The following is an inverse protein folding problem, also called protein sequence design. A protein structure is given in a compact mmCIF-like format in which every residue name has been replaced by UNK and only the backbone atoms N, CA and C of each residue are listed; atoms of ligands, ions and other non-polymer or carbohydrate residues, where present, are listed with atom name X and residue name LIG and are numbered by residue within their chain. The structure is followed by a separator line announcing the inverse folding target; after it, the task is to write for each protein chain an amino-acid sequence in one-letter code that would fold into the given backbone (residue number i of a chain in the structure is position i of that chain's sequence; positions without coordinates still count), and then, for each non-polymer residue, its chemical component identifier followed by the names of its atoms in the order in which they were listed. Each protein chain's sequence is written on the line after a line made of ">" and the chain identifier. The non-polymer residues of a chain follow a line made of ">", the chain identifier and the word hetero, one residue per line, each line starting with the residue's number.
data_IF_030713356613
#
_entry.id   IF_030713356613
#
_cell.length_a   1.000
_cell.length_b   1.000
_cell.length_c   1.000
_cell.angle_alpha   90.00
_cell.angle_beta   90.00
_cell.angle_gamma   90.00
#
_symmetry.space_group_name_H-M   'P 1'
#
loop_
_entity.id
_entity.type
_entity.pdbx_description
1 polymer ?
#
# COMPACT_ATOMS: atom_id res chain seq x y z
N UNK A 1 -38.11 -38.94 -23.62
CA UNK A 1 -38.07 -37.30 -23.86
C UNK A 1 -38.94 -36.60 -22.65
N UNK A 2 -38.43 -36.69 -21.67
CA UNK A 2 -38.79 -36.45 -19.85
C UNK A 2 -37.94 -34.83 -19.83
N UNK A 3 -39.18 -34.20 -19.70
CA UNK A 3 -38.78 -32.37 -19.47
C UNK A 3 -38.69 -31.90 -17.84
N UNK A 4 -38.47 -32.34 -17.15
CA UNK A 4 -38.13 -32.07 -15.57
C UNK A 4 -38.20 -30.30 -15.62
N UNK A 5 -39.30 -30.18 -15.07
CA UNK A 5 -39.96 -28.69 -14.91
C UNK A 5 -38.92 -28.47 -13.45
N UNK A 6 -38.37 -26.97 -13.15
CA UNK A 6 -37.65 -26.62 -11.98
C UNK A 6 -39.00 -26.33 -11.14
N UNK A 7 -38.64 -26.54 -9.84
CA UNK A 7 -39.65 -25.74 -9.23
C UNK A 7 -38.60 -24.69 -8.78
N UNK A 8 -39.31 -23.63 -7.89
CA UNK A 8 -38.35 -21.96 -7.56
C UNK A 8 -38.05 -22.42 -6.10
N UNK A 9 -36.96 -21.93 -5.58
CA UNK A 9 -36.54 -22.35 -4.18
C UNK A 9 -36.26 -20.81 -3.13
N UNK A 10 -37.24 -20.02 -3.84
CA UNK A 10 -37.74 -18.89 -3.52
C UNK A 10 -38.78 -18.83 -2.00
N UNK A 11 -39.47 -20.04 -1.76
CA UNK A 11 -40.54 -20.71 -1.23
C UNK A 11 -40.23 -20.63 0.49
N UNK A 12 -38.68 -21.69 0.24
CA UNK A 12 -38.16 -22.19 1.50
C UNK A 12 -37.75 -20.87 2.73
N UNK A 13 -37.04 -19.86 1.70
CA UNK A 13 -36.56 -18.34 2.44
C UNK A 13 -37.90 -17.96 3.03
N UNK A 14 -39.13 -18.03 2.17
CA UNK A 14 -40.32 -17.07 3.40
C UNK A 14 -40.82 -17.54 4.29
N UNK A 15 -40.61 -19.02 4.30
CA UNK A 15 -41.17 -19.60 5.42
C UNK A 15 -40.58 -19.59 6.76
N UNK A 16 -39.13 -19.44 6.55
CA UNK A 16 -37.62 -19.28 7.89
C UNK A 16 -37.84 -17.89 8.53
N UNK A 17 -38.31 -16.65 7.25
CA UNK A 17 -37.76 -15.55 7.94
C UNK A 17 -39.52 -15.47 9.00
N UNK A 18 -40.43 -16.03 8.31
CA UNK A 18 -41.60 -15.82 9.32
C UNK A 18 -41.71 -16.62 10.67
N UNK A 19 -41.06 -17.56 10.79
CA UNK A 19 -41.16 -18.16 12.13
C UNK A 19 -40.49 -17.67 13.28
N UNK A 20 -39.16 -16.58 13.06
CA UNK A 20 -38.27 -15.90 13.59
C UNK A 20 -39.10 -14.52 14.20
N UNK A 21 -40.11 -13.95 13.23
CA UNK A 21 -41.09 -12.69 13.84
C UNK A 21 -41.97 -13.01 14.76
N UNK A 22 -42.11 -14.22 14.97
CA UNK A 22 -42.99 -14.36 16.29
C UNK A 22 -42.52 -14.91 17.89
N UNK A 23 -41.03 -14.76 18.20
CA UNK A 23 -40.60 -14.48 19.65
C UNK A 23 -40.29 -13.63 19.92
N UNK A 24 -40.78 -12.66 19.78
CA UNK A 24 -40.24 -10.87 20.23
C UNK A 24 -41.44 -10.54 20.50
N UNK A 25 -42.54 -11.13 21.48
CA UNK A 25 -43.69 -10.26 21.68
C UNK A 25 -43.63 -10.64 23.29
N UNK A 26 -43.27 -10.12 24.48
CA UNK A 26 -43.00 -9.88 25.56
C UNK A 26 -43.75 -8.67 26.48
N UNK A 27 -45.04 -8.62 26.46
CA UNK A 27 -46.20 -7.83 27.42
C UNK A 27 -45.33 -7.65 28.29
N UNK A 28 -46.08 -6.53 29.44
CA UNK A 28 -45.46 -5.86 30.66
C UNK A 28 -45.89 -6.26 31.72
N UNK A 29 -44.59 -6.39 32.90
CA UNK A 29 -44.96 -6.44 34.28
C UNK A 29 -45.70 -4.77 34.82
N UNK A 30 -46.37 -4.95 35.51
CA UNK A 30 -46.87 -3.52 36.30
C UNK A 30 -46.59 -4.14 38.15
N UNK A 31 -46.45 -2.78 38.51
CA UNK A 31 -46.17 -2.05 39.99
C UNK A 31 -44.72 -1.76 40.67
N UNK A 32 -44.29 -0.66 40.62
CA UNK A 32 -44.52 -0.46 41.93
C UNK A 32 -44.52 1.14 42.45
N UNK A 33 -45.41 1.62 42.63
CA UNK A 33 -46.36 3.19 43.10
C UNK A 33 -44.95 3.62 44.43
N UNK A 34 -44.92 4.78 44.43
CA UNK A 34 -44.97 5.28 45.52
C UNK A 34 -43.32 6.76 45.38
N UNK A 35 -43.71 7.71 45.78
CA UNK A 35 -43.20 8.83 46.82
C UNK A 35 -42.89 10.49 46.59
N UNK A 36 -43.64 11.30 46.00
CA UNK A 36 -43.76 12.49 46.56
C UNK A 36 -42.29 13.20 46.76
N UNK A 37 -42.17 14.22 46.32
CA UNK A 37 -42.00 15.89 46.49
C UNK A 37 -40.74 16.04 46.98
N UNK A 38 -40.93 17.73 46.50
CA UNK A 38 -40.52 19.08 47.08
C UNK A 38 -38.56 18.97 46.62
N UNK A 39 -37.64 19.85 46.51
CA UNK A 39 -37.86 21.39 46.12
C UNK A 39 -36.77 22.30 46.10
N UNK A 40 -37.43 23.47 45.24
CA UNK A 40 -36.02 24.30 45.57
C UNK A 40 -34.46 24.15 45.03
N UNK A 41 -34.33 25.46 43.93
CA UNK A 41 -32.54 25.73 43.87
C UNK A 41 -32.27 26.40 42.94
N UNK A 42 -32.69 27.00 41.92
CA UNK A 42 -31.62 28.24 41.16
C UNK A 42 -30.26 27.85 41.31
N UNK A 43 -29.72 28.10 39.56
CA UNK A 43 -28.37 28.60 39.56
C UNK A 43 -28.04 28.08 37.90
N UNK A 44 -27.75 29.61 37.56
CA UNK A 44 -27.47 29.98 36.54
C UNK A 44 -25.93 29.28 36.31
N UNK A 45 -25.43 28.21 35.28
CA UNK A 45 -24.07 27.85 35.00
C UNK A 45 -24.11 27.68 33.20
N UNK A 46 -23.29 29.16 33.18
CA UNK A 46 -23.02 29.17 32.02
C UNK A 46 -21.83 28.71 31.24
N UNK A 47 -22.71 27.24 31.01
CA UNK A 47 -21.56 26.31 30.12
C UNK A 47 -21.61 26.75 29.13
N UNK A 48 -20.50 28.03 28.41
CA UNK A 48 -20.04 28.16 27.27
C UNK A 48 -19.97 26.76 26.18
N UNK A 49 -20.23 26.74 25.29
CA UNK A 49 -19.80 25.83 24.15
C UNK A 49 -18.36 24.86 24.96
N UNK A 50 -18.54 23.94 24.84
CA UNK A 50 -17.37 23.14 24.98
C UNK A 50 -17.08 22.74 23.57
N UNK A 51 -15.52 22.93 23.17
CA UNK A 51 -15.15 22.58 21.66
C UNK A 51 -15.24 21.61 22.31
N UNK A 52 -16.09 20.73 20.92
CA UNK A 52 -15.85 18.94 20.87
C UNK A 52 -14.88 19.47 19.51
N UNK A 53 -13.61 18.42 20.51
CA UNK A 53 -12.62 18.16 19.54
C UNK A 53 -13.66 16.95 18.92
N UNK A 54 -13.73 17.13 17.64
CA UNK A 54 -14.37 17.00 16.62
C UNK A 54 -13.16 15.66 16.45
N UNK A 55 -12.87 14.51 17.11
CA UNK A 55 -12.49 13.47 16.46
C UNK A 55 -12.72 12.78 15.14
N UNK A 56 -11.90 12.93 14.17
CA UNK A 56 -11.83 12.84 12.57
C UNK A 56 -12.87 11.80 12.67
N UNK A 57 -13.38 11.55 11.75
CA UNK A 57 -14.70 10.36 11.10
C UNK A 57 -13.74 9.69 10.94
N UNK A 58 -13.68 8.89 10.52
CA UNK A 58 -12.97 7.10 10.12
C UNK A 58 -12.95 7.54 8.31
N UNK A 59 -13.72 8.49 7.93
CA UNK A 59 -13.69 8.18 6.46
C UNK A 59 -12.83 9.31 6.36
N UNK A 60 -12.63 10.32 7.01
CA UNK A 60 -11.88 11.44 6.74
C UNK A 60 -10.33 11.49 7.06
N UNK A 61 -10.05 10.50 7.89
CA UNK A 61 -9.00 9.62 7.98
C UNK A 61 -7.94 9.25 7.04
N UNK A 62 -9.16 8.02 6.36
CA UNK A 62 -8.70 7.39 5.50
C UNK A 62 -8.47 8.18 4.06
N UNK A 63 -9.51 9.24 3.38
CA UNK A 63 -9.30 10.21 2.33
C UNK A 63 -8.14 10.74 2.57
N UNK A 64 -7.86 11.48 3.57
CA UNK A 64 -6.58 12.03 4.11
C UNK A 64 -4.97 11.53 3.87
N UNK A 65 -5.15 10.24 3.94
CA UNK A 65 -4.24 9.35 3.84
C UNK A 65 -4.00 8.55 2.60
N UNK A 66 -4.83 8.82 1.87
CA UNK A 66 -4.96 7.91 0.19
C UNK A 66 -4.57 9.77 -0.42
N UNK A 67 -4.80 10.67 -0.41
CA UNK A 67 -4.22 12.12 -0.57
C UNK A 67 -3.13 12.37 -0.56
N UNK A 68 -2.34 12.51 0.89
CA UNK A 68 -1.04 12.13 1.15
C UNK A 68 -0.11 11.16 0.48
N UNK A 69 -1.08 9.50 -0.17
CA UNK A 69 -0.39 8.44 -0.87
C UNK A 69 0.10 9.05 -2.40
N UNK A 70 -0.87 9.72 -3.17
CA UNK A 70 -1.28 10.67 -4.17
C UNK A 70 -0.36 11.60 -4.34
N UNK A 71 0.24 12.31 -3.30
CA UNK A 71 0.49 13.71 -3.60
C UNK A 71 2.32 13.00 -3.19
N UNK A 72 2.71 12.35 -2.77
CA UNK A 72 4.11 11.58 -2.39
C UNK A 72 4.66 10.67 -3.99
N UNK A 73 3.57 10.04 -4.30
CA UNK A 73 3.90 9.35 -5.65
C UNK A 73 3.79 10.72 -6.96
N UNK A 74 3.38 11.27 -7.08
CA UNK A 74 3.69 12.79 -7.70
C UNK A 74 4.50 13.17 -7.41
N UNK A 75 5.50 13.30 -6.20
CA UNK A 75 6.96 13.94 -6.06
C UNK A 75 7.48 13.14 -6.98
N UNK A 76 7.75 11.92 -6.48
CA UNK A 76 8.63 10.69 -6.76
C UNK A 76 8.65 11.10 -8.37
N UNK A 77 7.69 10.78 -8.93
CA UNK A 77 7.15 11.19 -10.55
C UNK A 77 8.39 11.92 -10.98
N UNK A 78 7.62 13.31 -10.71
CA UNK A 78 8.58 14.93 -11.00
C UNK A 78 9.78 14.59 -10.75
N UNK A 79 10.75 14.34 -9.58
CA UNK A 79 11.96 14.05 -9.70
C UNK A 79 12.59 13.17 -10.33
N UNK A 80 12.04 11.74 -10.38
CA UNK A 80 12.50 11.04 -11.41
C UNK A 80 12.42 11.59 -12.80
N UNK A 81 11.29 12.14 -13.23
CA UNK A 81 11.06 12.76 -14.80
C UNK A 81 11.94 13.70 -14.63
N UNK A 82 12.50 14.56 -14.05
CA UNK A 82 13.59 15.75 -13.85
C UNK A 82 15.08 14.88 -14.20
N UNK A 83 15.27 14.17 -13.65
CA UNK A 83 16.38 13.53 -13.51
C UNK A 83 16.25 12.49 -15.12
N UNK A 84 15.55 11.79 -15.79
CA UNK A 84 15.40 11.03 -16.76
C UNK A 84 15.23 12.20 -18.29
N UNK A 85 14.79 13.14 -17.72
CA UNK A 85 15.08 14.39 -18.82
C UNK A 85 16.00 15.06 -18.80
N UNK A 86 16.91 15.13 -17.79
CA UNK A 86 18.66 15.63 -17.67
C UNK A 86 19.37 14.69 -18.52
N UNK A 87 19.24 13.41 -18.54
CA UNK A 87 20.02 12.08 -18.79
C UNK A 87 19.80 12.09 -20.64
N UNK A 88 18.33 12.42 -20.92
CA UNK A 88 18.28 12.07 -22.37
C UNK A 88 18.66 13.35 -22.80
N UNK A 89 18.87 14.61 -22.30
CA UNK A 89 19.20 16.02 -22.80
C UNK A 89 20.92 16.34 -22.97
N UNK A 90 22.07 15.67 -22.22
CA UNK A 90 23.09 15.60 -22.29
C UNK A 90 23.41 13.98 -22.51
N UNK A 91 22.52 12.97 -22.84
CA UNK A 91 22.65 12.25 -23.55
C UNK A 91 23.03 12.44 -25.67
N UNK A 92 22.13 13.29 -25.72
CA UNK A 92 22.37 13.72 -26.88
C UNK A 92 23.05 15.12 -27.56
N UNK A 93 23.34 15.41 -26.31
CA UNK A 93 24.25 17.06 -26.48
C UNK A 93 25.25 16.77 -27.19
N UNK A 94 26.08 15.62 -27.65
CA UNK A 94 27.47 15.18 -27.61
C UNK A 94 28.53 16.11 -27.51
N UNK A 95 28.04 16.82 -25.96
CA UNK A 95 29.38 17.87 -25.38
C UNK A 95 30.36 17.00 -24.13
N UNK A 96 30.43 16.10 -23.83
CA UNK A 96 30.80 15.12 -23.47
C UNK A 96 30.98 13.84 -23.77
N UNK A 97 31.88 12.79 -23.72
CA UNK A 97 32.15 11.83 -24.47
C UNK A 97 31.48 10.35 -23.58
N UNK A 98 30.46 10.03 -23.99
CA UNK A 98 29.35 9.59 -23.75
C UNK A 98 29.93 8.12 -23.81
N UNK A 99 30.24 7.61 -23.08
CA UNK A 99 30.98 5.94 -22.85
C UNK A 99 29.99 4.88 -22.25
N UNK A 100 28.95 4.19 -23.22
CA UNK A 100 27.92 3.22 -22.73
C UNK A 100 28.34 1.87 -22.39
N UNK A 101 28.30 1.48 -21.19
CA UNK A 101 28.57 0.29 -20.97
C UNK A 101 27.78 -0.91 -21.04
N UNK A 102 28.23 -2.14 -20.82
CA UNK A 102 27.50 -3.22 -21.07
C UNK A 102 26.70 -3.37 -19.04
N UNK A 103 25.50 -3.25 -19.07
CA UNK A 103 25.09 -3.69 -17.60
C UNK A 103 25.30 -4.80 -16.95
N UNK A 104 25.89 -4.95 -15.88
CA UNK A 104 26.32 -5.90 -14.88
C UNK A 104 24.86 -6.99 -15.25
N UNK A 105 25.25 -8.45 -14.88
CA UNK A 105 24.22 -9.43 -15.00
C UNK A 105 23.36 -9.09 -13.89
N UNK A 106 23.79 -8.56 -12.65
CA UNK A 106 22.90 -8.08 -11.38
C UNK A 106 21.70 -7.15 -11.74
N UNK A 107 21.91 -6.50 -12.69
CA UNK A 107 20.48 -5.50 -13.37
C UNK A 107 19.46 -6.91 -14.02
N UNK A 108 20.07 -7.12 -14.53
CA UNK A 108 19.26 -8.77 -15.21
C UNK A 108 18.19 -9.45 -13.93
N UNK A 109 18.77 -9.87 -12.89
CA UNK A 109 18.68 -10.41 -11.42
C UNK A 109 17.75 -9.76 -10.96
N UNK A 110 17.83 -8.52 -10.85
CA UNK A 110 17.01 -7.29 -10.14
C UNK A 110 15.44 -7.57 -10.79
N UNK A 111 15.65 -6.95 -12.66
CA UNK A 111 14.08 -6.78 -13.24
C UNK A 111 13.70 -8.58 -12.92
N UNK A 112 13.64 -10.07 -12.81
CA UNK A 112 13.25 -10.91 -11.98
C UNK A 112 12.85 -10.73 -10.96
N UNK A 113 13.71 -10.09 -9.86
CA UNK A 113 13.26 -10.48 -8.92
C UNK A 113 12.25 -9.35 -8.49
N UNK A 114 11.99 -8.33 -9.37
CA UNK A 114 11.14 -7.04 -9.34
C UNK A 114 9.79 -7.83 -9.70
N UNK A 115 9.55 -7.89 -11.32
CA UNK A 115 8.44 -9.11 -11.27
C UNK A 115 7.60 -10.12 -10.80
N UNK A 116 9.04 -11.04 -10.14
CA UNK A 116 8.48 -11.62 -9.14
C UNK A 116 7.78 -11.25 -7.65
N UNK A 117 8.68 -9.99 -7.48
CA UNK A 117 8.41 -9.19 -6.35
C UNK A 117 6.39 -8.95 -6.10
N UNK A 118 6.27 -8.33 -7.80
CA UNK A 118 4.48 -7.53 -7.72
C UNK A 118 3.54 -8.70 -7.97
N UNK A 119 4.24 -10.03 -8.43
CA UNK A 119 3.40 -11.09 -8.31
C UNK A 119 2.87 -11.44 -6.78
N UNK A 120 3.77 -11.73 -6.14
CA UNK A 120 3.74 -12.28 -4.58
C UNK A 120 2.70 -10.88 -3.59
N UNK A 121 3.21 -9.71 -4.17
CA UNK A 121 2.23 -8.71 -3.61
C UNK A 121 0.75 -9.13 -4.00
N UNK A 122 0.44 -8.88 -5.50
CA UNK A 122 -0.60 -9.19 -5.76
C UNK A 122 -1.46 -10.44 -5.11
N UNK A 123 -0.86 -11.62 -5.03
CA UNK A 123 -1.24 -12.62 -4.05
C UNK A 123 -1.49 -12.55 -2.87
N UNK A 124 -0.66 -11.24 -1.96
CA UNK A 124 -0.96 -11.25 -0.95
C UNK A 124 -2.27 -10.60 -0.90
N UNK A 125 -2.51 -9.16 -1.50
CA UNK A 125 -3.66 -8.20 -1.45
C UNK A 125 -5.09 -9.19 -1.88
N UNK A 126 -4.64 -9.80 -2.68
CA UNK A 126 -6.13 -11.36 -2.94
C UNK A 126 -6.54 -11.70 -1.37
N UNK A 127 -5.34 -12.22 -0.60
CA UNK A 127 -5.71 -13.05 0.35
C UNK A 127 -6.07 -12.06 1.63
N UNK A 128 -5.90 -11.00 1.68
CA UNK A 128 -6.19 -9.37 2.78
C UNK A 128 -7.38 -9.89 2.40
N UNK A 129 -7.88 -9.40 1.00
CA UNK A 129 -9.36 -9.27 0.65
C UNK A 129 -10.48 -10.58 1.37
N UNK A 130 -9.82 -11.95 1.36
CA UNK A 130 -10.87 -12.86 1.77
C UNK A 130 -10.13 -13.27 3.00
N UNK A 131 -9.77 -12.32 4.09
CA UNK A 131 -9.99 -12.24 5.53
C UNK A 131 -8.68 -13.46 5.71
N UNK A 132 -7.88 -14.14 4.56
CA UNK A 132 -7.16 -14.93 5.02
C UNK A 132 -5.87 -14.39 5.82
N UNK A 133 -5.76 -14.21 6.85
CA UNK A 133 -4.82 -13.35 7.52
C UNK A 133 -3.48 -13.70 7.58
N UNK A 134 -2.92 -14.87 7.76
CA UNK A 134 -2.00 -15.76 7.99
C UNK A 134 -1.38 -16.00 6.56
N UNK A 135 -1.97 -16.52 5.48
CA UNK A 135 -1.54 -16.31 4.35
C UNK A 135 -1.11 -15.32 3.88
N UNK A 136 -1.95 -13.94 4.04
CA UNK A 136 -1.60 -12.92 3.33
C UNK A 136 -0.18 -12.11 4.11
N UNK A 137 0.08 -12.65 5.61
CA UNK A 137 1.28 -12.46 5.96
C UNK A 137 2.63 -12.95 5.51
N UNK A 138 2.31 -14.56 4.97
CA UNK A 138 3.44 -15.00 4.20
C UNK A 138 4.15 -14.77 3.26
N UNK A 139 2.74 -14.03 2.04
CA UNK A 139 3.37 -12.93 0.67
C UNK A 139 3.93 -12.11 1.26
N UNK A 140 3.90 -11.16 2.47
CA UNK A 140 4.13 -9.82 2.52
C UNK A 140 5.76 -9.99 2.84
N UNK A 141 5.30 -10.82 3.87
CA UNK A 141 7.12 -11.40 4.27
C UNK A 141 7.86 -11.90 2.81
N UNK A 142 7.64 -12.67 1.82
CA UNK A 142 7.70 -12.91 0.65
C UNK A 142 8.38 -11.54 0.18
N UNK A 143 7.35 -10.42 -0.06
CA UNK A 143 7.54 -9.34 -1.24
C UNK A 143 8.53 -8.25 -0.18
N UNK A 144 8.62 -8.75 1.20
CA UNK A 144 9.67 -7.93 2.06
C UNK A 144 11.22 -8.54 1.06
N UNK A 145 11.66 -9.57 1.61
CA UNK A 145 12.50 -10.56 1.51
C UNK A 145 12.99 -10.43 -0.21
N UNK A 146 12.06 -9.87 -1.20
CA UNK A 146 12.64 -10.00 -2.53
C UNK A 146 12.63 -8.33 -2.41
N UNK A 147 12.35 -7.20 -2.35
CA UNK A 147 12.86 -6.24 -1.77
C UNK A 147 13.89 -6.01 -1.58
N UNK A 148 14.47 -7.03 -0.46
CA UNK A 148 15.80 -6.64 0.09
C UNK A 148 16.86 -7.43 -0.77
N UNK A 149 16.70 -8.17 -1.58
CA UNK A 149 17.42 -9.15 -2.09
C UNK A 149 17.58 -8.34 -3.41
N UNK A 150 16.27 -6.92 -3.65
CA UNK A 150 16.59 -6.21 -4.74
C UNK A 150 17.59 -5.73 -4.34
N UNK A 151 17.88 -4.37 -3.23
CA UNK A 151 18.66 -3.61 -2.76
C UNK A 151 19.96 -4.60 -2.81
N UNK A 152 20.12 -5.72 -2.11
CA UNK A 152 21.42 -6.25 -2.41
C UNK A 152 21.94 -6.36 -3.83
N UNK A 153 20.91 -6.83 -4.81
CA UNK A 153 21.44 -6.59 -5.99
C UNK A 153 21.93 -5.58 -6.85
N UNK A 154 21.46 -4.14 -6.29
CA UNK A 154 22.17 -2.95 -6.38
C UNK A 154 23.41 -3.01 -5.89
N UNK A 155 23.39 -3.06 -4.50
CA UNK A 155 24.88 -2.74 -4.14
C UNK A 155 25.74 -3.86 -4.88
N UNK A 156 25.81 -5.19 -5.44
CA UNK A 156 26.35 -5.51 -6.01
C UNK A 156 26.81 -4.77 -7.53
N UNK A 157 26.06 -4.60 -7.75
CA UNK A 157 25.80 -3.45 -9.48
C UNK A 157 26.75 -2.42 -9.24
N UNK A 158 27.08 -2.04 -7.83
CA UNK A 158 27.35 -0.48 -8.01
C UNK A 158 29.22 -1.65 -7.40
N UNK A 159 29.28 -2.21 -6.74
CA UNK A 159 30.53 -2.94 -6.25
C UNK A 159 31.39 -3.68 -7.56
N UNK A 160 30.45 -4.02 -8.89
CA UNK A 160 31.32 -4.47 -9.77
C UNK A 160 31.17 -3.46 -11.16
N UNK A 161 30.91 -2.29 -11.12
CA UNK A 161 31.08 -0.90 -11.54
C UNK A 161 32.19 -0.41 -11.15
N UNK A 162 32.58 -0.28 -9.54
CA UNK A 162 33.61 0.43 -8.89
C UNK A 162 34.82 -0.48 -9.83
N UNK A 163 34.84 -2.08 -9.53
CA UNK A 163 35.85 -2.46 -9.59
C UNK A 163 36.14 -2.88 -11.04
N UNK A 164 35.27 -2.48 -12.32
CA UNK A 164 35.62 -1.93 -13.40
C UNK A 164 36.72 -0.74 -13.59
N UNK A 165 36.66 -0.21 -12.74
CA UNK A 165 37.29 1.33 -12.84
C UNK A 165 35.95 2.42 -12.87
N UNK A 166 34.97 2.12 -13.36
CA UNK A 166 33.82 3.62 -13.44
C UNK A 166 33.45 3.53 -12.51
N UNK A 167 34.18 4.91 -12.26
CA UNK A 167 34.01 6.04 -10.96
C UNK A 167 33.00 6.83 -11.53
N UNK A 168 32.11 7.21 -10.45
CA UNK A 168 31.49 9.02 -10.87
C UNK A 168 31.95 10.23 -11.68
N UNK A 169 33.34 9.77 -11.07
CA UNK A 169 34.37 10.80 -11.38
C UNK A 169 35.11 10.31 -12.49
N UNK A 170 34.72 10.12 -13.65
CA UNK A 170 35.20 9.20 -15.82
C UNK A 170 34.23 9.53 -16.12
N UNK A 171 32.76 9.13 -15.84
CA UNK A 171 32.18 9.04 -17.17
C UNK A 171 30.30 9.47 -16.80
N UNK A 172 30.15 10.76 -17.21
CA UNK A 172 28.91 11.41 -17.02
C UNK A 172 27.43 10.08 -17.14
N UNK A 173 27.72 9.09 -18.32
CA UNK A 173 26.89 8.06 -17.88
C UNK A 173 26.84 7.08 -16.67
N UNK A 174 27.75 6.89 -16.28
CA UNK A 174 28.49 5.89 -14.80
C UNK A 174 27.80 7.29 -13.72
N UNK A 175 27.97 8.35 -13.87
CA UNK A 175 27.51 9.31 -12.66
C UNK A 175 25.57 9.31 -13.00
N UNK A 176 24.86 9.37 -13.63
CA UNK A 176 23.29 9.45 -13.96
C UNK A 176 23.53 8.03 -13.41
N UNK A 177 23.95 6.49 -13.64
CA UNK A 177 23.52 5.69 -13.52
C UNK A 177 23.56 5.50 -12.10
N UNK A 178 24.62 6.04 -11.19
CA UNK A 178 24.63 5.81 -9.83
C UNK A 178 23.56 6.99 -9.31
N UNK A 179 23.03 7.94 -9.72
CA UNK A 179 22.68 9.14 -8.99
C UNK A 179 20.71 8.19 -8.87
N UNK A 180 20.56 8.27 -10.30
CA UNK A 180 19.42 7.35 -10.45
C UNK A 180 19.03 6.18 -9.71
N UNK A 181 20.07 5.23 -9.54
CA UNK A 181 19.98 3.86 -8.96
C UNK A 181 20.17 4.08 -7.61
N UNK A 182 20.97 5.13 -6.95
CA UNK A 182 20.53 5.28 -5.81
C UNK A 182 19.16 6.30 -4.98
N UNK A 183 18.92 6.88 -5.65
CA UNK A 183 18.20 7.62 -5.29
C UNK A 183 16.14 6.65 -5.27
N UNK A 184 16.58 5.83 -6.43
CA UNK A 184 15.86 4.97 -6.15
C UNK A 184 15.29 3.73 -5.08
N UNK A 185 17.29 3.19 -4.97
CA UNK A 185 17.45 2.56 -3.69
C UNK A 185 16.49 2.76 -2.42
N UNK A 186 16.94 4.10 -2.27
CA UNK A 186 16.35 4.68 -1.24
C UNK A 186 14.88 5.03 -0.91
N UNK A 187 14.20 5.42 -2.18
CA UNK A 187 12.92 5.18 -2.05
C UNK A 187 12.27 3.84 -2.09
N UNK A 188 12.73 2.56 -2.20
CA UNK A 188 12.60 0.92 -2.15
C UNK A 188 12.79 0.95 -0.97
N UNK A 189 13.80 1.61 0.09
CA UNK A 189 14.14 1.68 0.88
C UNK A 189 13.19 2.08 2.05
N UNK A 190 12.37 2.92 1.79
CA UNK A 190 11.28 3.81 2.25
C UNK A 190 9.82 2.98 2.17
N UNK A 191 9.60 1.87 0.92
CA UNK A 191 8.87 1.03 0.74
C UNK A 191 8.47 -0.30 1.44
N UNK A 192 9.92 -0.70 1.69
CA UNK A 192 9.92 -1.74 2.49
C UNK A 192 9.92 -1.45 4.17
N UNK A 193 10.00 0.20 4.46
CA UNK A 193 9.94 0.25 6.01
C UNK A 193 8.48 0.57 6.03
N UNK A 194 7.58 1.41 4.75
CA UNK A 194 6.25 1.18 5.05
C UNK A 194 5.21 -0.43 4.86
N UNK A 195 6.06 -1.17 3.80
CA UNK A 195 5.40 -2.66 4.02
C UNK A 195 5.71 -3.25 5.25
N UNK A 196 6.73 -2.78 5.86
CA UNK A 196 7.07 -3.88 7.19
C UNK A 196 6.20 -3.14 8.39
N UNK A 197 5.63 -2.33 8.27
CA UNK A 197 4.60 -1.48 9.19
C UNK A 197 3.51 -1.91 9.06
N UNK A 198 2.89 -1.84 7.68
CA UNK A 198 1.68 -2.53 7.89
C UNK A 198 1.58 -4.17 8.00
N UNK A 199 2.61 -4.75 7.83
CA UNK A 199 3.02 -6.35 8.62
C UNK A 199 2.67 -6.04 9.85
N UNK A 200 3.47 -5.34 10.53
CA UNK A 200 3.19 -5.37 12.16
C UNK A 200 2.00 -4.77 12.34
N UNK A 201 1.18 -3.87 11.76
CA UNK A 201 0.14 -3.70 12.30
C UNK A 201 -0.52 -4.68 11.91
N UNK A 202 -0.72 -5.54 10.57
CA UNK A 202 -1.52 -6.70 10.59
C UNK A 202 -1.18 -8.04 11.44
N UNK A 203 -0.15 -7.96 12.45
CA UNK A 203 0.04 -8.99 12.99
C UNK A 203 -0.51 -9.27 14.42
N UNK A 204 -1.39 -7.77 14.73
CA UNK A 204 -2.49 -7.91 16.00
C UNK A 204 -3.33 -8.65 15.41
N UNK A 205 -4.45 -9.16 15.90
CA UNK A 205 -5.74 -9.64 14.98
C UNK A 205 -6.46 -8.39 15.44
N UNK A 206 -7.35 -8.71 14.18
CA UNK A 206 -9.06 -7.27 13.89
C UNK A 206 -9.50 -7.62 15.68
N UNK A 207 -9.76 -6.63 15.80
CA UNK A 207 -10.64 -6.37 17.22
C UNK A 207 -12.31 -5.79 16.72
N UNK A 208 -12.21 -5.24 15.79
CA UNK A 208 -13.54 -5.11 15.17
C UNK A 208 -13.18 -5.34 13.24
N UNK A 209 -14.73 -5.29 12.87
CA UNK A 209 -14.71 -4.47 11.18
C UNK A 209 -14.01 -3.44 10.68
N UNK A 210 -14.33 -2.54 11.63
CA UNK A 210 -13.68 -1.56 11.32
C UNK A 210 -11.96 -1.27 11.05
N UNK A 211 -11.46 -2.26 12.25
CA UNK A 211 -10.15 -2.57 11.65
C UNK A 211 -9.89 -2.96 10.43
N UNK A 212 -10.38 -3.80 10.10
CA UNK A 212 -10.71 -4.97 8.58
C UNK A 212 -10.64 -4.08 7.43
N UNK A 213 -11.66 -2.73 7.18
CA UNK A 213 -11.67 -2.40 6.49
C UNK A 213 -10.61 -1.11 6.11
N UNK A 214 -9.99 -0.50 7.57
CA UNK A 214 -8.72 0.14 7.47
C UNK A 214 -7.30 -0.29 6.72
N UNK A 215 -7.23 -1.49 7.70
CA UNK A 215 -6.26 -2.79 6.79
C UNK A 215 -6.21 -2.72 4.97
N UNK A 216 -7.82 -3.22 4.74
CA UNK A 216 -7.71 -3.68 3.89
C UNK A 216 -7.42 -1.94 2.55
N UNK A 217 -7.55 -0.88 3.06
CA UNK A 217 -7.69 0.33 2.80
C UNK A 217 -5.65 0.77 2.60
N UNK A 218 -5.67 0.25 3.72
CA UNK A 218 -3.69 0.43 3.78
C UNK A 218 -2.73 -0.32 2.80
N UNK A 219 -3.48 -1.48 2.95
CA UNK A 219 -2.49 -2.25 1.81
C UNK A 219 -2.91 -2.15 0.70
N UNK A 220 -4.12 -1.75 0.42
CA UNK A 220 -4.05 -1.04 -1.03
C UNK A 220 -3.35 0.23 -1.46
N UNK A 221 -3.19 1.56 -0.67
CA UNK A 221 -2.35 2.65 -1.01
C UNK A 221 -0.89 2.41 -0.82
N UNK A 222 -0.62 1.36 0.03
CA UNK A 222 0.74 0.86 -0.61
C UNK A 222 0.75 -0.08 -1.57
N UNK A 223 -0.39 -0.76 -1.78
CA UNK A 223 0.08 -1.25 -3.21
C UNK A 223 0.12 -0.97 -3.92
N UNK A 224 -0.37 0.52 -4.49
CA UNK A 224 -0.53 1.22 -5.50
C UNK A 224 1.13 1.77 -5.67
N UNK A 225 1.75 2.28 -4.40
CA UNK A 225 3.33 2.90 -4.42
C UNK A 225 4.41 1.78 -4.68
N UNK A 226 4.37 0.51 -4.28
CA UNK A 226 5.41 -0.59 -4.57
C UNK A 226 5.07 -0.83 -6.00
N UNK A 227 3.90 -0.98 -6.59
CA UNK A 227 4.11 -1.15 -8.18
C UNK A 227 4.67 0.25 -8.89
N UNK A 228 4.04 1.52 -8.30
CA UNK A 228 4.57 2.79 -8.96
C UNK A 228 6.48 2.56 -8.91
N UNK A 229 7.13 1.81 -7.66
CA UNK A 229 8.37 2.27 -7.75
C UNK A 229 8.67 0.64 -8.75
N UNK A 230 8.26 -0.21 -8.51
CA UNK A 230 8.35 -1.62 -9.83
C UNK A 230 8.26 -1.29 -11.19
N UNK A 231 7.43 -0.13 -11.20
CA UNK A 231 7.52 0.48 -12.65
C UNK A 231 8.19 1.32 -13.31
N UNK A 232 8.46 2.44 -12.34
CA UNK A 232 9.54 3.69 -12.32
C UNK A 232 10.71 2.74 -12.88
N UNK A 233 11.02 1.54 -11.54
CA UNK A 233 12.26 0.68 -11.98
C UNK A 233 12.71 0.53 -13.53
N UNK A 234 11.72 0.17 -13.76
CA UNK A 234 11.25 -0.75 -15.56
C UNK A 234 12.11 0.46 -16.31
N UNK A 235 11.17 1.56 -16.37
CA UNK A 235 11.22 2.60 -17.14
C UNK A 235 13.26 2.80 -16.73
N UNK A 236 13.77 2.61 -15.68
CA UNK A 236 15.07 2.94 -15.61
C UNK A 236 16.00 2.23 -16.42
N UNK A 237 15.14 0.89 -15.79
CA UNK A 237 16.11 -0.03 -17.21
C UNK A 237 16.50 0.06 -18.48
N UNK A 238 14.96 0.19 -19.11
CA UNK A 238 14.92 0.20 -20.45
C UNK A 238 15.74 2.04 -20.73
N UNK A 239 15.82 2.87 -20.41
CA UNK A 239 16.51 3.82 -20.40
C UNK A 239 18.05 3.64 -20.09
N UNK A 240 18.47 3.21 -19.54
CA UNK A 240 20.25 2.84 -19.13
C UNK A 240 20.00 2.11 -20.28
N UNK A 241 19.34 0.79 -20.91
CA UNK A 241 19.97 -0.68 -21.43
C UNK A 241 19.53 -0.09 -22.75
N UNK A 242 18.47 0.16 -22.75
CA UNK A 242 17.97 0.65 -24.31
C UNK A 242 18.51 1.70 -24.88
N UNK A 243 18.05 3.26 -24.08
CA UNK A 243 18.73 4.05 -24.69
C UNK A 243 20.29 4.68 -24.37
N UNK A 244 21.33 4.28 -25.07
CA UNK A 244 22.27 4.11 -24.45
C UNK A 244 23.02 4.77 -25.72
#
# INVERSE_FOLDING_TARGET
>A
MDIGTAEPIKEKKKKKKLKRRRQNFGGPNPGDSGGDNNGGGGGGDNKGPRKKETEPTEEESSEKSKVLMWFLLLVVIMTFGGLIGAYVVISTNNTVEWRPFSLPIQVWISTAIILASSVTYHLGKKFVLKDKNETAKRWFLVTTVLGASFISSQVLAWLALVNRGLYMRGNPYAGFFYILTAIHAVHVLGGIAALGYVILRNWNRPNSVADSEKRKAETTSVGWYWHTMDALWLVLLFLLGFWK
#
